data_IF_042433627979
#
_entry.id   IF_042433627979
#
_cell.length_a   1.000
_cell.length_b   1.000
_cell.length_c   1.000
_cell.angle_alpha   90.00
_cell.angle_beta   90.00
_cell.angle_gamma   90.00
#
_symmetry.space_group_name_H-M   'P 1'
#
loop_
_entity.id
_entity.type
_entity.pdbx_description
1 polymer ?
#
# COMPACT_ATOMS: atom_id res chain seq x y z
N UNK A 1 31.72 66.55 -39.18
CA UNK A 1 31.60 65.86 -40.48
C UNK A 1 32.56 64.34 -39.83
N UNK A 2 32.19 63.48 -39.54
CA UNK A 2 31.99 61.82 -39.74
C UNK A 2 33.12 61.47 -40.56
N UNK A 3 33.56 59.99 -39.63
CA UNK A 3 33.23 59.43 -39.55
C UNK A 3 34.34 58.13 -39.42
N UNK A 4 34.62 56.89 -37.98
CA UNK A 4 33.91 55.83 -38.31
C UNK A 4 35.01 54.97 -37.59
N UNK A 5 34.62 54.03 -36.37
CA UNK A 5 35.17 52.51 -35.50
C UNK A 5 36.48 52.16 -35.43
N UNK A 6 36.73 51.90 -34.29
CA UNK A 6 36.97 50.18 -34.25
C UNK A 6 37.11 50.17 -32.49
N UNK A 7 36.12 48.86 -31.83
CA UNK A 7 35.80 48.19 -31.48
C UNK A 7 37.11 47.54 -30.49
N UNK A 8 36.50 46.95 -29.36
CA UNK A 8 37.17 45.46 -28.95
C UNK A 8 38.36 45.90 -27.66
N UNK A 9 38.78 45.75 -26.86
CA UNK A 9 38.54 44.65 -25.75
C UNK A 9 37.73 44.39 -24.55
N UNK A 10 36.95 43.73 -24.55
CA UNK A 10 36.28 43.17 -23.41
C UNK A 10 37.34 42.30 -22.12
N UNK A 11 37.59 42.53 -21.02
CA UNK A 11 38.47 41.93 -20.85
C UNK A 11 37.72 41.43 -19.12
N UNK A 12 36.69 40.54 -19.63
CA UNK A 12 35.81 40.14 -18.84
C UNK A 12 36.17 39.41 -17.75
N UNK A 13 36.21 40.12 -16.61
CA UNK A 13 36.42 39.27 -14.59
C UNK A 13 35.15 38.65 -14.91
N UNK A 14 35.57 37.34 -15.21
CA UNK A 14 34.80 36.45 -14.39
C UNK A 14 34.44 36.18 -12.98
N UNK A 15 33.49 36.72 -12.94
CA UNK A 15 32.78 36.96 -11.07
C UNK A 15 32.86 35.47 -10.92
N UNK A 16 33.58 34.59 -10.57
CA UNK A 16 33.53 33.21 -10.25
C UNK A 16 31.95 32.81 -9.00
N UNK A 17 31.23 33.00 -9.37
CA UNK A 17 30.12 32.32 -8.25
C UNK A 17 30.11 31.64 -7.24
N UNK A 18 30.03 32.10 -5.96
CA UNK A 18 30.51 31.08 -4.54
C UNK A 18 30.11 30.01 -4.83
N UNK A 19 30.67 28.51 -4.45
CA UNK A 19 29.99 27.79 -4.30
C UNK A 19 29.28 27.53 -3.34
N UNK A 20 28.49 27.25 -3.06
CA UNK A 20 27.14 26.72 -2.24
C UNK A 20 27.63 25.66 -1.79
N UNK A 21 27.90 25.21 -0.53
CA UNK A 21 28.28 24.30 -0.21
C UNK A 21 26.77 23.49 0.20
N UNK A 22 27.07 22.00 -0.77
CA UNK A 22 25.44 21.48 -0.39
C UNK A 22 25.64 21.03 1.55
N UNK A 23 24.40 21.43 1.83
CA UNK A 23 24.02 20.64 2.96
C UNK A 23 23.96 18.99 2.46
N UNK A 24 24.31 18.19 3.55
CA UNK A 24 24.20 16.68 3.26
C UNK A 24 22.71 16.94 3.96
N UNK A 25 21.42 16.30 3.20
CA UNK A 25 20.45 15.75 3.71
C UNK A 25 20.20 14.91 4.99
N UNK A 26 19.94 15.18 6.06
CA UNK A 26 19.61 14.40 7.26
C UNK A 26 19.11 13.38 6.76
N UNK A 27 20.27 11.94 7.21
CA UNK A 27 20.30 10.67 7.17
C UNK A 27 19.06 10.22 7.70
N UNK A 28 18.11 9.99 7.02
CA UNK A 28 16.50 9.51 6.85
C UNK A 28 16.91 8.44 7.86
N UNK A 29 16.37 8.24 9.26
CA UNK A 29 16.76 6.66 9.85
C UNK A 29 15.40 6.06 9.73
N UNK A 30 15.57 5.02 8.67
CA UNK A 30 14.43 4.02 8.31
C UNK A 30 14.42 3.56 9.14
N UNK A 31 12.90 3.24 9.82
CA UNK A 31 12.26 2.43 11.02
C UNK A 31 11.94 1.20 9.75
N UNK A 32 12.51 0.18 10.06
CA UNK A 32 12.26 -0.88 9.12
C UNK A 32 10.86 -1.24 10.16
N UNK A 33 9.64 -0.88 9.37
CA UNK A 33 8.22 -0.92 9.75
C UNK A 33 7.96 -2.57 9.32
N UNK A 34 7.68 -2.95 10.46
CA UNK A 34 7.52 -4.58 10.38
C UNK A 34 6.07 -4.65 10.44
N UNK A 35 5.60 -5.92 9.61
CA UNK A 35 4.07 -6.14 9.96
C UNK A 35 3.74 -7.11 10.83
N UNK A 36 2.87 -7.16 11.60
CA UNK A 36 2.29 -8.37 12.63
C UNK A 36 2.40 -9.46 12.28
N UNK A 37 2.93 -10.39 12.87
CA UNK A 37 3.05 -11.47 12.55
C UNK A 37 2.09 -12.02 11.93
N UNK A 38 0.89 -11.91 12.71
CA UNK A 38 -0.49 -12.87 11.63
C UNK A 38 -1.10 -11.88 10.60
N UNK A 39 -0.45 -11.15 10.30
CA UNK A 39 -0.65 -10.19 8.65
C UNK A 39 0.25 -10.52 7.85
N UNK A 40 1.55 -11.48 8.03
CA UNK A 40 2.73 -11.50 7.63
C UNK A 40 2.38 -12.85 6.03
N UNK A 41 2.89 -12.28 4.98
CA UNK A 41 2.66 -13.14 3.69
C UNK A 41 3.65 -14.24 4.41
N UNK A 42 2.63 -15.51 4.47
CA UNK A 42 3.48 -16.67 4.57
C UNK A 42 2.44 -18.18 4.14
N UNK A 43 3.06 -19.18 3.43
CA UNK A 43 2.50 -20.05 3.10
C UNK A 43 2.36 -21.37 3.74
N UNK A 44 1.43 -22.12 4.58
CA UNK A 44 -0.17 -21.15 4.25
C UNK A 44 -0.53 -20.45 5.49
N UNK A 45 -1.12 -19.26 4.65
CA UNK A 45 -1.54 -17.80 5.41
C UNK A 45 -1.82 -17.94 6.85
N UNK A 46 -1.18 -16.97 7.80
CA UNK A 46 -1.15 -16.93 9.59
C UNK A 46 -2.72 -16.91 9.92
N UNK A 47 -3.62 -16.16 9.23
CA UNK A 47 -4.93 -16.06 9.08
C UNK A 47 -5.86 -17.05 8.06
N UNK A 48 -6.77 -17.51 8.44
CA UNK A 48 -7.83 -18.23 7.95
C UNK A 48 -9.02 -17.43 7.20
N UNK A 49 -9.00 -16.52 6.45
CA UNK A 49 -10.22 -15.79 6.36
C UNK A 49 -10.36 -15.55 4.67
N UNK A 50 -11.76 -15.78 4.26
CA UNK A 50 -12.33 -16.14 2.98
C UNK A 50 -12.92 -14.31 2.99
N UNK A 51 -12.47 -13.06 1.74
CA UNK A 51 -12.78 -12.49 2.04
C UNK A 51 -14.20 -12.08 1.26
N UNK A 52 -14.98 -12.87 0.57
CA UNK A 52 -15.67 -13.08 0.72
C UNK A 52 -17.14 -12.92 1.50
N UNK A 53 -16.57 -13.40 3.05
CA UNK A 53 -17.20 -13.23 4.41
C UNK A 53 -16.56 -12.08 5.11
N UNK A 54 -17.23 -11.00 6.16
CA UNK A 54 -16.80 -10.84 6.78
C UNK A 54 -16.00 -10.52 7.74
N UNK A 55 -15.33 -9.69 7.94
CA UNK A 55 -13.80 -9.94 8.97
C UNK A 55 -13.83 -9.91 10.15
N UNK A 56 -14.91 -10.24 10.67
CA UNK A 56 -15.25 -11.03 12.50
C UNK A 56 -15.37 -12.66 12.00
N UNK A 57 -15.26 -12.76 10.87
CA UNK A 57 -14.92 -14.64 10.76
C UNK A 57 -13.76 -14.71 10.69
N UNK A 58 -12.87 -13.98 11.16
CA UNK A 58 -11.27 -14.37 10.07
C UNK A 58 -11.05 -14.87 11.51
N UNK A 59 -10.13 -16.21 11.40
CA UNK A 59 -9.46 -16.86 12.57
C UNK A 59 -7.82 -17.26 12.00
N UNK A 60 -7.76 -17.04 13.36
CA UNK A 60 -6.08 -17.72 13.39
C UNK A 60 -5.77 -18.82 13.15
N UNK A 61 -5.16 -19.61 12.52
CA UNK A 61 -4.59 -20.42 11.80
C UNK A 61 -4.46 -21.28 12.91
N UNK A 62 -3.31 -21.12 13.67
CA UNK A 62 -2.59 -21.94 15.07
C UNK A 62 -3.41 -20.73 16.33
N UNK A 63 -4.79 -21.11 16.86
CA UNK A 63 -5.65 -20.80 17.78
C UNK A 63 -4.65 -20.40 19.68
N UNK A 64 -4.08 -21.62 19.62
CA UNK A 64 -3.06 -21.26 20.63
C UNK A 64 -2.09 -21.00 20.80
N UNK A 65 -1.60 -19.99 19.88
CA UNK A 65 0.56 -19.09 19.70
C UNK A 65 -0.60 -17.73 20.06
N UNK A 66 -1.78 -17.53 19.63
CA UNK A 66 -2.43 -16.27 19.27
C UNK A 66 -2.88 -15.54 20.45
N UNK A 67 -2.94 -14.13 20.71
CA UNK A 67 -4.10 -13.80 21.90
C UNK A 67 -5.16 -13.97 21.25
N UNK A 68 -6.14 -13.86 22.29
CA UNK A 68 -7.58 -13.66 22.13
C UNK A 68 -8.25 -12.11 21.09
N UNK A 69 -7.32 -11.24 21.91
CA UNK A 69 -7.14 -9.99 21.26
C UNK A 69 -6.32 -9.47 19.95
N UNK A 70 -6.37 -10.66 18.96
CA UNK A 70 -4.91 -10.03 18.36
C UNK A 70 -5.47 -9.48 17.29
N UNK A 71 -6.65 -9.14 16.79
CA UNK A 71 -7.22 -8.54 15.80
C UNK A 71 -7.05 -7.09 16.47
N UNK A 72 -6.92 -6.84 17.41
CA UNK A 72 -6.86 -5.68 18.20
C UNK A 72 -5.48 -4.86 18.75
N UNK A 73 -4.76 -6.03 18.01
CA UNK A 73 -3.34 -5.45 18.11
C UNK A 73 -2.57 -4.34 17.09
N UNK A 74 -1.84 -3.88 17.07
CA UNK A 74 -1.40 -2.81 15.93
C UNK A 74 -0.68 -4.02 15.25
N UNK A 75 -1.16 -3.47 13.85
CA UNK A 75 -0.65 -4.03 12.56
C UNK A 75 0.60 -3.98 12.30
N UNK A 76 1.14 -2.79 12.76
CA UNK A 76 2.79 -2.70 12.33
C UNK A 76 3.31 -2.53 13.76
N UNK A 77 4.63 -2.66 13.33
CA UNK A 77 5.92 -2.12 14.53
C UNK A 77 7.05 -1.47 13.71
N UNK A 78 6.88 -0.22 14.16
CA UNK A 78 6.63 0.97 15.35
C UNK A 78 4.88 0.79 14.78
N UNK A 79 3.76 0.82 15.97
CA UNK A 79 2.60 1.37 15.38
C UNK A 79 2.20 2.68 14.70
N UNK A 80 1.63 2.18 12.96
CA UNK A 80 1.60 3.26 12.47
C UNK A 80 -0.06 3.72 12.34
N UNK A 81 -0.48 5.47 12.15
CA UNK A 81 -1.71 6.53 12.21
C UNK A 81 -2.44 5.62 10.89
N UNK A 82 -1.27 5.41 9.97
CA UNK A 82 -1.92 4.99 7.87
C UNK A 82 -1.29 3.98 7.60
N UNK A 83 -1.93 3.33 6.89
CA UNK A 83 -1.16 2.40 6.18
C UNK A 83 -1.50 1.72 4.88
N UNK A 84 -0.49 1.91 3.69
CA UNK A 84 -1.17 1.94 2.49
C UNK A 84 -0.92 0.77 1.76
N UNK A 85 -1.51 0.12 1.32
CA UNK A 85 -1.31 -1.47 0.70
C UNK A 85 -1.77 -1.34 -0.95
N UNK A 86 -1.20 -1.87 -1.75
CA UNK A 86 -1.29 -2.49 -2.90
C UNK A 86 -1.47 -4.23 -3.05
N UNK A 87 -2.33 -4.48 -4.18
CA UNK A 87 -3.00 -5.94 -4.45
C UNK A 87 -2.71 -6.12 -6.17
N UNK A 88 -2.25 -6.96 -6.26
CA UNK A 88 -2.22 -7.65 -7.42
C UNK A 88 -3.28 -7.95 -8.55
N UNK A 89 -4.70 -8.09 -7.88
CA UNK A 89 -5.96 -8.20 -8.07
C UNK A 89 -6.95 -7.53 -7.94
N UNK A 90 -6.66 -6.37 -7.40
CA UNK A 90 -7.57 -5.58 -6.80
C UNK A 90 -6.96 -4.11 -7.18
N UNK A 91 -7.76 -2.90 -8.17
CA UNK A 91 -6.98 -2.02 -8.95
C UNK A 91 -6.92 -0.87 -8.42
N UNK A 92 -7.46 -0.87 -7.02
CA UNK A 92 -7.60 -0.18 -6.77
C UNK A 92 -6.53 0.35 -5.29
N UNK A 93 -5.65 1.46 -5.05
CA UNK A 93 -4.60 1.60 -3.62
C UNK A 93 -5.44 1.53 -2.50
N UNK A 94 -5.66 0.77 -1.56
CA UNK A 94 -6.28 0.74 -0.22
C UNK A 94 -5.58 1.29 0.67
N UNK A 95 -6.28 2.40 1.51
CA UNK A 95 -5.87 3.12 2.49
C UNK A 95 -6.38 2.58 3.89
N UNK A 96 -5.23 2.29 4.37
CA UNK A 96 -6.17 2.12 5.68
C UNK A 96 -6.22 2.92 6.80
N UNK A 97 -7.15 3.42 7.36
CA UNK A 97 -6.75 4.19 9.08
C UNK A 97 -7.60 3.48 10.27
N UNK A 98 -7.47 4.09 10.84
CA UNK A 98 -7.72 3.70 12.20
C UNK A 98 -9.55 3.58 12.33
N UNK A 99 -9.95 2.58 12.63
CA UNK A 99 -11.57 2.40 12.67
C UNK A 99 -12.17 2.41 13.68
N UNK A 100 -11.47 1.81 14.71
CA UNK A 100 -11.54 1.90 15.80
C UNK A 100 -11.84 2.76 16.83
N UNK A 101 -12.52 3.44 18.00
CA UNK A 101 -12.53 4.70 19.20
C UNK A 101 -11.73 3.98 20.16
N UNK A 102 -10.71 5.09 20.34
CA UNK A 102 -9.59 5.25 21.18
C UNK A 102 -8.11 4.57 20.54
N UNK A 103 -8.10 4.15 19.13
CA UNK A 103 -7.01 3.74 18.57
C UNK A 103 -6.50 5.00 17.92
N UNK A 104 -5.05 5.09 18.22
CA UNK A 104 -4.11 6.45 17.19
C UNK A 104 -3.65 5.64 16.08
N UNK A 105 -3.96 4.52 15.75
CA UNK A 105 -2.83 3.26 14.88
C UNK A 105 -3.55 2.33 14.42
N UNK A 106 -3.36 1.90 13.24
CA UNK A 106 -3.71 0.92 12.78
C UNK A 106 -3.98 -0.45 13.42
N UNK A 107 -4.77 -1.14 13.68
CA UNK A 107 -4.91 -2.64 14.13
C UNK A 107 -5.22 -3.64 13.35
N UNK A 108 -4.82 -4.33 13.50
CA UNK A 108 -4.80 -5.92 12.27
C UNK A 108 -6.64 -5.89 11.62
N UNK A 109 -7.60 -5.64 12.88
CA UNK A 109 -9.12 -5.44 11.78
C UNK A 109 -9.18 -4.63 10.89
N UNK A 110 -8.10 -3.18 10.94
CA UNK A 110 -8.95 -2.42 10.49
C UNK A 110 -8.13 -2.88 8.62
N UNK A 111 -7.11 -3.40 8.71
CA UNK A 111 -6.56 -3.83 7.74
C UNK A 111 -7.20 -5.16 6.66
N UNK A 112 -7.57 -5.89 7.53
CA UNK A 112 -8.47 -7.26 7.35
C UNK A 112 -10.13 -6.55 6.62
N UNK A 113 -10.35 -5.21 7.16
CA UNK A 113 -11.37 -4.29 7.06
C UNK A 113 -11.52 -4.23 5.76
N UNK A 114 -10.49 -2.87 5.64
CA UNK A 114 -10.15 -2.13 4.63
C UNK A 114 -10.08 -2.92 3.10
N UNK A 115 -9.26 -4.19 3.48
CA UNK A 115 -9.01 -5.37 1.99
C UNK A 115 -10.31 -5.98 1.97
N UNK A 116 -11.22 -6.35 3.08
CA UNK A 116 -12.39 -6.66 2.30
C UNK A 116 -13.16 -5.47 1.99
N UNK A 117 -13.68 -4.12 2.01
CA UNK A 117 -14.15 -3.54 1.20
C UNK A 117 -13.44 -3.07 0.23
N UNK A 118 -12.48 -3.15 -0.27
CA UNK A 118 -11.64 -3.19 -1.57
C UNK A 118 -11.87 -4.02 -2.37
N UNK A 119 -12.05 -5.08 -1.54
CA UNK A 119 -12.96 -6.75 -2.20
C UNK A 119 -14.35 -6.62 -3.10
N UNK A 120 -15.11 -6.04 -2.03
CA UNK A 120 -16.59 -5.56 -2.14
C UNK A 120 -17.24 -4.68 -3.08
N UNK A 121 -16.18 -3.89 -3.14
CA UNK A 121 -16.20 -2.37 -4.37
C UNK A 121 -16.02 -3.42 -5.82
N UNK A 122 -14.84 -4.12 -5.72
CA UNK A 122 -14.72 -4.46 -7.22
C UNK A 122 -15.41 -5.70 -7.54
N UNK A 123 -15.90 -6.26 -6.64
CA UNK A 123 -17.15 -7.11 -6.97
C UNK A 123 -18.48 -6.49 -7.51
N UNK A 124 -18.59 -5.32 -6.68
CA UNK A 124 -20.05 -5.15 -6.92
C UNK A 124 -20.32 -3.91 -8.22
N UNK A 125 -18.56 -3.29 -8.52
CA UNK A 125 -18.35 -2.81 -9.75
C UNK A 125 -18.70 -3.25 -11.21
N UNK A 126 -18.73 -4.48 -10.97
CA UNK A 126 -18.55 -5.62 -11.98
C UNK A 126 -19.85 -6.44 -12.25
N UNK A 127 -20.90 -6.15 -11.35
CA UNK A 127 -22.18 -6.23 -11.51
C UNK A 127 -23.23 -5.58 -12.00
N UNK A 128 -23.01 -4.14 -12.28
CA UNK A 128 -23.57 -2.98 -12.90
C UNK A 128 -25.34 -3.74 -13.30
N UNK A 129 -26.60 -2.41 -13.22
CA UNK A 129 -27.33 -2.86 -13.87
C UNK A 129 -27.54 -2.74 -15.25
N UNK A 130 -26.73 -2.48 -16.34
CA UNK A 130 -26.55 -2.01 -17.37
C UNK A 130 -25.88 -2.50 -18.26
N UNK A 131 -26.66 -4.30 -18.51
CA UNK A 131 -25.42 -5.12 -19.41
C UNK A 131 -26.69 -4.95 -20.61
N UNK A 132 -26.75 -3.64 -21.26
CA UNK A 132 -27.20 -4.31 -22.71
C UNK A 132 -25.88 -4.52 -23.64
N UNK A 133 -25.95 -6.26 -23.78
CA UNK A 133 -25.46 -6.62 -24.82
C UNK A 133 -23.74 -6.70 -25.09
N UNK A 134 -23.17 -6.17 -24.40
CA UNK A 134 -21.60 -5.97 -24.31
C UNK A 134 -20.55 -7.21 -23.75
N UNK A 135 -20.64 -8.10 -24.37
CA UNK A 135 -19.30 -8.96 -23.78
C UNK A 135 -18.42 -8.69 -22.84
N UNK A 136 -19.00 -10.09 -21.83
CA UNK A 136 -18.48 -9.95 -20.20
C UNK A 136 -16.75 -10.51 -19.97
N UNK A 137 -15.60 -9.86 -21.34
CA UNK A 137 -14.64 -10.43 -21.82
C UNK A 137 -13.37 -9.86 -20.26
N UNK A 138 -13.92 -9.03 -19.78
CA UNK A 138 -12.65 -8.68 -18.62
C UNK A 138 -12.40 -9.20 -17.39
N UNK A 139 -13.68 -9.66 -17.15
CA UNK A 139 -13.53 -11.04 -16.15
C UNK A 139 -13.41 -12.33 -16.40
N UNK A 140 -13.23 -12.62 -18.00
CA UNK A 140 -13.36 -13.73 -18.05
C UNK A 140 -12.01 -14.49 -18.67
N UNK A 141 -11.03 -13.86 -19.22
CA UNK A 141 -9.29 -13.34 -18.67
C UNK A 141 -8.60 -13.54 -17.66
N UNK A 142 -9.67 -13.68 -16.54
CA UNK A 142 -9.19 -13.50 -15.07
C UNK A 142 -9.82 -15.08 -14.52
N UNK A 143 -11.13 -14.85 -15.20
CA UNK A 143 -11.99 -16.16 -13.79
C UNK A 143 -11.64 -17.59 -14.40
N UNK A 144 -10.16 -18.25 -14.62
CA UNK A 144 -9.89 -19.20 -14.59
C UNK A 144 -8.95 -19.32 -13.29
N UNK A 145 -8.27 -18.07 -13.00
CA UNK A 145 -6.98 -17.83 -11.58
C UNK A 145 -7.99 -17.77 -10.29
N UNK A 146 -9.10 -17.13 -10.94
CA UNK A 146 -10.18 -16.63 -9.01
C UNK A 146 -10.66 -17.83 -8.88
N UNK A 147 -10.06 -19.17 -8.55
CA UNK A 147 -10.66 -20.00 -7.69
C UNK A 147 -10.21 -19.72 -6.17
N UNK A 148 -9.82 -18.67 -5.75
CA UNK A 148 -9.20 -18.15 -4.69
C UNK A 148 -9.07 -16.94 -4.41
N UNK A 149 -9.96 -16.56 -3.41
CA UNK A 149 -10.79 -15.85 -2.30
C UNK A 149 -9.87 -15.84 -0.77
N UNK A 150 -8.81 -16.43 -0.95
CA UNK A 150 -8.31 -16.39 0.50
C UNK A 150 -7.24 -15.39 0.89
N UNK A 151 -7.09 -14.93 2.01
CA UNK A 151 -6.29 -13.91 3.06
C UNK A 151 -4.96 -14.61 2.73
N UNK A 152 -4.10 -13.76 1.92
CA UNK A 152 -2.60 -14.74 2.18
C UNK A 152 -1.93 -14.00 2.58
N UNK A 153 -2.05 -12.88 3.27
CA UNK A 153 -0.89 -11.87 4.14
C UNK A 153 -0.30 -10.61 3.44
N UNK A 154 0.26 -9.71 4.07
CA UNK A 154 1.10 -9.00 3.65
C UNK A 154 2.40 -8.76 3.47
N UNK A 155 3.71 -8.38 2.69
CA UNK A 155 4.75 -8.16 2.47
C UNK A 155 5.13 -6.68 2.02
N UNK A 156 6.38 -6.26 2.83
CA UNK A 156 6.83 -5.25 2.04
C UNK A 156 7.23 -5.26 0.03
N UNK A 157 6.46 -4.11 -0.45
CA UNK A 157 7.45 -4.27 -1.53
C UNK A 157 8.88 -3.11 -1.52
N UNK A 158 9.26 -3.17 -2.60
CA UNK A 158 10.58 -2.42 -2.83
C UNK A 158 10.64 -1.44 -2.59
N UNK A 159 9.77 -0.24 -2.15
CA UNK A 159 9.91 1.19 -1.21
C UNK A 159 9.59 0.38 -0.07
N UNK A 160 9.89 1.93 0.89
CA UNK A 160 9.37 1.90 2.14
C UNK A 160 8.07 2.17 2.55
N UNK A 161 7.50 1.79 3.60
CA UNK A 161 5.63 1.81 3.52
C UNK A 161 4.90 1.50 2.85
N UNK A 162 5.53 0.61 1.35
CA UNK A 162 4.03 0.40 0.52
C UNK A 162 4.48 -1.23 0.87
N UNK A 163 2.93 -1.89 1.25
CA UNK A 163 2.95 -2.83 1.68
C UNK A 163 1.76 -4.00 0.53
N UNK A 164 2.06 -5.02 -0.06
CA UNK A 164 1.34 -5.79 -1.18
C UNK A 164 0.54 -6.96 -0.60
N UNK A 165 -0.85 -6.81 -0.53
CA UNK A 165 -1.52 -7.40 -0.12
C UNK A 165 -1.68 -9.03 -1.36
N UNK A 166 -1.52 -10.10 -0.34
CA UNK A 166 -1.35 -11.50 -1.67
C UNK A 166 -3.03 -12.03 -0.56
N UNK A 167 -3.74 -12.60 -2.06
CA UNK A 167 -4.82 -13.22 -2.03
C UNK A 167 -4.91 -14.32 -2.57
N UNK A 168 -5.04 -15.49 -1.99
CA UNK A 168 -4.59 -16.62 -2.55
C UNK A 168 -5.77 -17.50 -3.21
#
# INVERSE_FOLDING_TARGET
METTHDRSHQNSQMLRAPRIATLPLPSVAYSEETPHSILTYEDPALVNYDLRRHPSDARPRYPRLVRLTWCYESAMHPAVSTLTLTCGILPQLIVVTPSHSGFEFVIVQDVLLAVHEAYQVTVNEHHGPTATDSDPSFLREHSTVLTRHMWGGISEQSGPGQWRVHIE
#
